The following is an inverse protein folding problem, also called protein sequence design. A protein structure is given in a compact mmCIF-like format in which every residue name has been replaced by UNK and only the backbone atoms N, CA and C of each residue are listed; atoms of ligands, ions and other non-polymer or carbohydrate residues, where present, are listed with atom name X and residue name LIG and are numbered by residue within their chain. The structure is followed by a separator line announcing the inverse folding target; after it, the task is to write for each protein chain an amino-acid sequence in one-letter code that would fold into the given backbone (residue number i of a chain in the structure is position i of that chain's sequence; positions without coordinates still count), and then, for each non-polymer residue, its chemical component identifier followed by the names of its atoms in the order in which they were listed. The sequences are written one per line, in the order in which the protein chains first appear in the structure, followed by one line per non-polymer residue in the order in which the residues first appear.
data_IF_998642477787
#
_entry.id   IF_998642477787
#
_cell.length_a   1.000
_cell.length_b   1.000
_cell.length_c   1.000
_cell.angle_alpha   90.00
_cell.angle_beta   90.00
_cell.angle_gamma   90.00
#
_symmetry.space_group_name_H-M   'P 1'
#
loop_
_entity.id
_entity.type
_entity.pdbx_description
1 polymer ?
#
# COMPACT_ATOMS: atom_id res chain seq x y z
N UNK A 1 -8.80 -6.17 4.54
CA UNK A 1 -8.66 -5.54 2.69
C UNK A 1 -7.64 -4.20 3.11
N UNK A 2 -6.56 -4.35 1.75
CA UNK A 2 -5.96 -3.62 1.49
C UNK A 2 -6.61 -2.30 0.69
N UNK A 3 -6.86 -1.04 1.29
CA UNK A 3 -7.27 0.17 0.53
C UNK A 3 -6.46 1.05 -0.46
N UNK A 4 -6.48 1.07 -1.37
CA UNK A 4 -5.41 1.88 -2.31
C UNK A 4 -5.88 3.51 -2.30
N UNK A 5 -5.58 4.19 -2.25
CA UNK A 5 -6.24 5.80 -2.85
C UNK A 5 -4.87 6.57 -3.90
N UNK A 6 -5.10 6.92 -4.71
CA UNK A 6 -4.24 7.44 -5.43
C UNK A 6 -4.81 8.92 -6.03
N UNK A 7 -4.05 10.10 -5.94
CA UNK A 7 -4.55 11.23 -6.57
C UNK A 7 -3.14 11.45 -7.25
N UNK A 8 -3.07 13.03 -7.52
CA UNK A 8 -2.40 12.94 -8.95
C UNK A 8 -1.05 12.96 -8.94
N UNK A 9 -0.42 13.62 -7.19
CA UNK A 9 0.89 13.98 -6.84
C UNK A 9 1.21 12.50 -5.50
N UNK A 10 0.23 12.34 -4.74
CA UNK A 10 0.29 11.28 -3.88
C UNK A 10 -0.18 10.09 -3.98
N UNK A 11 0.32 8.98 -3.67
CA UNK A 11 -0.30 7.47 -3.42
C UNK A 11 -0.64 6.99 -1.54
N UNK A 12 -1.78 6.92 -1.25
CA UNK A 12 -1.82 5.84 0.07
C UNK A 12 -2.33 4.66 0.01
N UNK A 13 -2.21 4.19 0.88
CA UNK A 13 -2.39 2.65 1.21
C UNK A 13 -2.74 2.45 2.56
N UNK A 14 -3.81 1.75 3.12
CA UNK A 14 -4.55 1.46 4.31
C UNK A 14 -4.35 -0.09 4.17
N UNK A 15 -4.47 -0.31 5.08
CA UNK A 15 -4.97 -1.90 5.77
C UNK A 15 -6.16 -1.64 6.46
N UNK A 16 -7.60 -2.33 5.97
CA UNK A 16 -8.58 -2.37 6.81
C UNK A 16 -8.98 -3.92 6.86
N UNK A 17 -9.45 -3.76 8.78
CA UNK A 17 -9.95 -4.91 9.14
C UNK A 17 -11.95 -4.59 8.65
N UNK A 18 -12.30 -5.39 7.67
CA UNK A 18 -13.60 -5.10 7.55
C UNK A 18 -14.77 -5.58 8.30
N UNK A 19 -14.53 -6.52 9.45
CA UNK A 19 -14.72 -7.21 10.48
C UNK A 19 -15.02 -6.29 11.35
N UNK A 20 -14.04 -5.44 12.01
CA UNK A 20 -13.82 -4.92 13.05
C UNK A 20 -13.96 -3.27 12.72
N UNK A 21 -13.96 -3.27 11.25
CA UNK A 21 -13.84 -2.15 10.70
C UNK A 21 -12.97 -0.43 11.50
N UNK A 22 -12.09 -0.96 11.26
CA UNK A 22 -10.63 -0.27 12.05
C UNK A 22 -9.35 -0.45 11.27
N UNK A 23 -8.73 0.53 10.98
CA UNK A 23 -7.33 0.34 10.47
C UNK A 23 -6.30 0.13 10.94
N UNK A 24 -5.69 -1.18 10.65
CA UNK A 24 -4.80 -2.16 11.35
C UNK A 24 -3.79 -0.80 10.86
N UNK A 25 -3.39 -0.61 9.75
CA UNK A 25 -2.10 -0.44 9.58
C UNK A 25 -2.47 0.98 8.26
N UNK A 26 -1.52 1.93 7.90
CA UNK A 26 -1.53 3.00 6.69
C UNK A 26 -0.38 3.37 6.29
N UNK A 27 -0.22 3.75 5.30
CA UNK A 27 1.47 3.91 4.47
C UNK A 27 0.69 5.04 3.62
N UNK A 28 1.57 6.38 3.31
CA UNK A 28 1.44 7.36 2.44
C UNK A 28 2.84 7.77 2.08
N UNK A 29 2.66 8.45 0.65
CA UNK A 29 3.98 8.86 0.20
C UNK A 29 4.53 9.75 0.95
N UNK A 30 3.74 10.54 1.99
CA UNK A 30 4.05 11.67 2.70
C UNK A 30 4.77 11.51 3.65
N UNK A 31 4.87 9.86 4.42
CA UNK A 31 5.77 9.21 5.32
C UNK A 31 6.59 9.22 5.06
N UNK A 32 7.42 8.93 3.95
CA UNK A 32 8.52 9.03 3.00
C UNK A 32 8.80 10.22 2.87
N UNK A 33 9.77 10.82 3.71
CA UNK A 33 10.71 12.34 3.45
C UNK A 33 11.52 12.37 2.02
N UNK A 34 11.53 11.86 1.47
CA UNK A 34 12.33 11.56 0.47
C UNK A 34 11.33 11.65 -0.85
N UNK A 35 10.29 12.43 -1.16
CA UNK A 35 9.19 12.36 -1.73
C UNK A 35 9.68 13.05 -3.44
N UNK A 36 10.97 13.21 -3.48
CA UNK A 36 11.82 13.31 -4.83
C UNK A 36 12.02 12.17 -5.86
N UNK A 37 11.44 11.61 -6.74
CA UNK A 37 11.40 10.33 -6.92
C UNK A 37 10.33 10.03 -8.29
N UNK A 38 10.51 9.55 -9.36
CA UNK A 38 9.19 8.67 -9.96
C UNK A 38 8.19 8.53 -9.24
N UNK A 39 7.32 8.71 -9.27
CA UNK A 39 5.94 8.43 -8.96
C UNK A 39 5.77 6.76 -8.74
N UNK A 40 5.61 6.08 -9.78
CA UNK A 40 6.28 4.23 -9.65
C UNK A 40 7.02 3.85 -8.87
N UNK A 41 7.92 4.32 -8.01
CA UNK A 41 8.88 3.81 -7.14
C UNK A 41 8.34 4.14 -5.84
N UNK A 42 7.99 5.64 -5.79
CA UNK A 42 7.19 6.15 -4.60
C UNK A 42 6.08 4.87 -4.12
N UNK A 43 5.76 4.92 -5.16
CA UNK A 43 4.07 3.58 -4.89
C UNK A 43 4.99 2.41 -4.39
N UNK A 44 6.10 2.19 -5.03
CA UNK A 44 6.53 0.61 -4.72
C UNK A 44 6.92 1.26 -3.04
N UNK A 45 7.60 1.92 -2.58
CA UNK A 45 8.33 2.20 -1.36
C UNK A 45 7.33 2.22 -0.13
N UNK A 46 6.29 2.77 -0.82
CA UNK A 46 5.04 2.77 0.15
C UNK A 46 4.35 1.46 0.31
N UNK A 47 4.52 0.65 -0.65
CA UNK A 47 3.91 -0.68 -0.53
C UNK A 47 5.09 -1.70 0.40
N UNK A 48 5.80 -1.58 0.38
CA UNK A 48 6.65 -2.23 0.75
C UNK A 48 6.84 -1.68 2.45
N UNK A 49 6.71 -0.61 2.40
CA UNK A 49 6.35 -0.19 3.92
C UNK A 49 4.95 -0.60 4.45
N UNK A 50 4.76 -0.34 3.90
CA UNK A 50 3.09 -0.97 4.29
C UNK A 50 3.12 -2.86 4.89
N UNK A 51 3.47 -3.59 3.88
CA UNK A 51 3.73 -5.07 3.77
C UNK A 51 4.99 -5.02 5.22
N UNK A 52 5.39 -4.10 5.58
CA UNK A 52 6.74 -4.68 6.82
C UNK A 52 5.81 -4.10 8.36
N UNK A 53 4.58 -2.78 7.92
CA UNK A 53 3.49 -2.85 9.51
C UNK A 53 2.82 -3.97 9.23
N UNK A 54 1.72 -4.53 8.03
CA UNK A 54 1.43 -5.67 8.26
C UNK A 54 1.82 -6.52 9.10
N UNK A 55 3.32 -6.98 8.38
CA UNK A 55 3.81 -8.47 9.30
C UNK A 55 4.02 -8.14 10.68
N UNK A 56 4.82 -6.86 10.99
CA UNK A 56 4.47 -6.49 12.56
C UNK A 56 3.05 -6.81 13.44
N UNK A 57 1.79 -6.47 12.42
CA UNK A 57 1.03 -6.73 13.04
C UNK A 57 -0.13 -8.11 12.69
N UNK A 58 1.18 -8.96 11.93
CA UNK A 58 1.05 -10.74 12.35
C UNK A 58 -0.11 -10.87 11.38
N UNK A 59 -0.69 -9.68 9.89
CA UNK A 59 -1.25 -10.22 9.07
C UNK A 59 -0.01 -10.36 7.42
N UNK A 60 -0.83 -12.02 7.24
CA UNK A 60 0.23 -12.59 6.14
C UNK A 60 -0.66 -12.13 4.90
N UNK A 61 -1.95 -12.46 5.02
CA UNK A 61 -2.56 -12.02 3.83
C UNK A 61 -3.75 -11.70 3.55
N UNK A 62 -3.59 -10.32 2.50
CA UNK A 62 -4.93 -9.30 2.21
C UNK A 62 -5.24 -9.58 1.25
N UNK A 63 -6.40 -8.72 0.84
CA UNK A 63 -7.25 -8.81 -0.20
C UNK A 63 -6.89 -7.29 -1.09
N UNK A 64 -6.30 -7.30 -1.81
CA UNK A 64 -6.14 -6.04 -2.73
C UNK A 64 -7.22 -5.45 -3.59
N UNK A 65 -7.95 -4.39 -2.75
CA UNK A 65 -8.80 -3.41 -3.35
C UNK A 65 -8.17 -1.99 -4.10
N UNK A 66 -8.26 -2.28 -5.17
CA UNK A 66 -7.69 -1.50 -6.20
C UNK A 66 -8.33 -0.52 -6.41
N UNK A 67 -9.52 -0.17 -5.62
CA UNK A 67 -10.21 1.54 -5.06
C UNK A 67 -10.88 2.18 -6.29
N UNK A 68 -11.31 1.39 -7.70
CA UNK A 68 -11.73 1.42 -8.81
C UNK A 68 -10.64 2.40 -9.87
N UNK A 69 -9.03 2.16 -9.32
CA UNK A 69 -7.91 2.62 -10.15
C UNK A 69 -7.70 1.21 -11.07
N UNK A 70 -7.28 1.06 -12.29
CA UNK A 70 -6.54 0.07 -13.45
C UNK A 70 -5.09 -0.41 -12.54
N UNK A 71 -5.51 -1.53 -12.98
CA UNK A 71 -4.26 -2.16 -12.20
C UNK A 71 -3.36 -2.09 -13.02
N UNK A 72 -2.21 -1.00 -13.27
CA UNK A 72 -1.51 -0.40 -14.28
C UNK A 72 -0.50 0.77 -13.45
N UNK A 73 1.08 0.51 -13.64
CA UNK A 73 1.85 1.95 -13.53
C UNK A 73 2.10 1.70 -11.87
N UNK A 74 1.74 2.81 -10.91
CA UNK A 74 1.92 3.27 -9.45
C UNK A 74 0.88 2.41 -8.81
N UNK A 75 -0.34 1.93 -9.24
CA UNK A 75 -1.17 0.62 -8.70
C UNK A 75 -0.47 -1.08 -8.59
N UNK A 76 0.07 -1.08 -9.31
CA UNK A 76 0.59 -2.02 -9.85
C UNK A 76 2.38 -1.88 -9.18
N UNK A 77 2.40 -1.16 -8.70
CA UNK A 77 4.29 -0.88 -8.33
C UNK A 77 3.72 -0.85 -6.36
N UNK A 78 2.84 -0.27 -6.40
CA UNK A 78 2.62 -0.64 -4.80
C UNK A 78 1.71 -1.84 -4.62
N UNK A 79 1.20 -2.89 -5.32
CA UNK A 79 0.67 -4.03 -5.33
C UNK A 79 2.41 -4.87 -5.51
N UNK A 80 3.24 -4.73 -6.13
CA UNK A 80 4.92 -5.90 -6.00
C UNK A 80 5.31 -5.47 -4.93
N UNK A 81 5.09 -3.52 -4.47
CA UNK A 81 5.66 -3.77 -3.07
C UNK A 81 5.66 -4.29 -1.71
N UNK A 82 4.30 -4.46 -1.39
CA UNK A 82 3.47 -5.31 -0.47
C UNK A 82 3.86 -6.87 -0.60
N UNK A 83 4.10 -7.35 -1.96
CA UNK A 83 4.68 -8.84 -2.55
C UNK A 83 5.81 -8.72 -1.86
N UNK A 84 6.67 -8.00 -2.29
CA UNK A 84 8.10 -8.47 -1.87
C UNK A 84 8.16 -8.05 -0.33
N UNK A 85 7.40 -7.86 0.25
CA UNK A 85 7.93 -6.89 1.58
C UNK A 85 6.83 -8.89 2.26
N UNK A 86 6.59 -9.30 1.67
CA UNK A 86 6.11 -10.64 2.04
C UNK A 86 4.52 -11.08 2.14
N UNK A 87 3.93 -10.04 1.76
CA UNK A 87 2.50 -9.99 2.77
C UNK A 87 1.69 -10.56 1.19
N UNK A 88 1.29 -11.72 1.09
CA UNK A 88 0.21 -11.95 0.09
C UNK A 88 -1.30 -11.03 0.29
N UNK A 89 -0.86 -10.32 -1.49
CA UNK A 89 -1.81 -9.16 -2.46
C UNK A 89 -2.13 -10.26 -3.52
#
# INVERSE_FOLDING_TARGET
RLAVFRSLTHIYAQLVDDDAGTTLAAASSLDTKDAKGKRTELAKSVGTLLGDRAKQKGVTEVVFDRGGYRYHGRVKALAEGVRAAGVKV
#
